data_IF_800899562593
#
_entry.id   IF_800899562593
#
_cell.length_a   1.000
_cell.length_b   1.000
_cell.length_c   1.000
_cell.angle_alpha   90.00
_cell.angle_beta   90.00
_cell.angle_gamma   90.00
#
_symmetry.space_group_name_H-M   'P 1'
#
loop_
_entity.id
_entity.type
_entity.pdbx_description
1 polymer ?
#
# COMPACT_ATOMS: atom_id res chain seq x y z
N UNK A 1 -80.84 -11.97 68.05
CA UNK A 1 -80.44 -10.38 67.59
C UNK A 1 -78.86 -10.06 66.75
N UNK A 2 -77.62 -10.93 67.78
CA UNK A 2 -76.42 -10.58 67.93
C UNK A 2 -75.98 -11.55 66.30
N UNK A 3 -76.51 -12.27 65.46
CA UNK A 3 -76.17 -12.93 64.36
C UNK A 3 -76.21 -11.79 63.53
N UNK A 4 -77.36 -11.27 63.42
CA UNK A 4 -77.90 -10.32 61.94
C UNK A 4 -76.99 -8.61 62.11
N UNK A 5 -76.88 -8.24 63.62
CA UNK A 5 -75.80 -7.14 63.60
C UNK A 5 -74.31 -7.83 63.23
N UNK A 6 -74.34 -8.62 63.34
CA UNK A 6 -72.31 -9.37 62.73
C UNK A 6 -72.54 -9.15 61.55
N UNK A 7 -73.74 -9.87 60.92
CA UNK A 7 -73.60 -10.02 59.43
C UNK A 7 -74.63 -8.63 58.49
N UNK A 8 -75.13 -7.52 58.97
CA UNK A 8 -74.69 -6.09 58.24
C UNK A 8 -73.60 -5.88 58.27
N UNK A 9 -72.98 -5.41 59.70
CA UNK A 9 -71.29 -4.83 59.80
C UNK A 9 -70.41 -5.68 58.83
N UNK A 10 -70.48 -6.72 58.66
CA UNK A 10 -69.98 -7.33 58.00
C UNK A 10 -69.73 -6.75 56.22
N UNK A 11 -71.51 -6.94 55.64
CA UNK A 11 -71.96 -6.05 54.60
C UNK A 11 -71.77 -4.18 54.11
N UNK A 12 -71.74 -4.04 55.64
CA UNK A 12 -71.00 -2.87 55.18
C UNK A 12 -69.83 -2.34 55.20
N UNK A 13 -69.04 -3.06 55.62
CA UNK A 13 -67.37 -3.24 55.54
C UNK A 13 -67.06 -3.48 53.83
N UNK A 14 -67.89 -4.53 53.26
CA UNK A 14 -67.68 -4.89 51.78
C UNK A 14 -67.89 -3.93 51.26
N UNK A 15 -69.08 -3.04 51.53
CA UNK A 15 -69.69 -2.26 50.20
C UNK A 15 -68.66 -0.66 50.90
N UNK A 16 -68.53 -0.28 52.15
CA UNK A 16 -67.80 0.70 52.15
C UNK A 16 -65.88 0.47 51.05
N UNK A 17 -65.78 -1.08 51.02
CA UNK A 17 -64.67 -1.59 50.18
C UNK A 17 -65.04 -1.28 48.30
N UNK A 18 -65.84 -1.70 48.13
CA UNK A 18 -66.60 -1.19 46.73
C UNK A 18 -66.60 -0.09 46.59
N UNK A 19 -66.97 0.71 47.44
CA UNK A 19 -67.47 2.07 47.23
C UNK A 19 -65.83 2.87 47.23
N UNK A 20 -64.85 2.69 47.78
CA UNK A 20 -63.65 3.17 48.08
C UNK A 20 -63.00 2.70 46.45
N UNK A 21 -63.11 1.55 45.93
CA UNK A 21 -62.65 1.09 44.46
C UNK A 21 -63.19 1.66 43.57
N UNK A 22 -64.90 2.02 43.74
CA UNK A 22 -65.43 2.19 42.46
C UNK A 22 -65.48 3.99 42.93
N UNK A 23 -64.99 4.66 44.02
CA UNK A 23 -64.74 5.98 44.26
C UNK A 23 -64.29 7.20 42.80
N UNK A 24 -64.82 8.00 42.54
CA UNK A 24 -64.11 8.65 41.54
C UNK A 24 -62.68 8.97 41.64
N UNK A 25 -62.09 9.42 42.77
CA UNK A 25 -60.64 9.82 42.85
C UNK A 25 -59.85 8.43 42.82
N UNK A 26 -60.43 6.93 42.68
CA UNK A 26 -59.63 6.03 42.53
C UNK A 26 -59.39 6.21 40.74
N UNK A 27 -60.50 6.17 39.94
CA UNK A 27 -60.24 6.79 38.97
C UNK A 27 -59.69 7.33 38.03
N UNK A 28 -59.77 8.52 38.96
CA UNK A 28 -58.84 10.37 38.27
C UNK A 28 -57.31 9.40 38.79
N UNK A 29 -56.93 8.85 39.43
CA UNK A 29 -55.56 8.52 39.73
C UNK A 29 -54.86 7.44 38.94
N UNK A 30 -55.97 6.44 38.49
CA UNK A 30 -55.81 5.55 37.35
C UNK A 30 -55.39 6.10 36.08
N UNK A 31 -56.33 6.97 36.07
CA UNK A 31 -56.09 7.81 34.54
C UNK A 31 -54.95 8.77 34.49
N UNK A 32 -54.51 9.12 35.56
CA UNK A 32 -53.68 10.62 35.72
C UNK A 32 -52.35 9.23 35.36
N UNK A 33 -52.27 7.64 36.24
CA UNK A 33 -51.15 7.25 35.60
C UNK A 33 -51.11 6.92 34.71
N UNK A 34 -51.89 6.12 33.67
CA UNK A 34 -52.50 5.57 32.45
C UNK A 34 -51.60 6.88 31.08
N UNK A 35 -51.80 8.31 31.66
CA UNK A 35 -51.72 9.55 31.13
C UNK A 35 -50.06 9.53 30.89
N UNK A 36 -49.43 9.38 32.20
CA UNK A 36 -48.24 9.33 32.39
C UNK A 36 -47.63 8.65 31.86
N UNK A 37 -48.14 6.94 31.87
CA UNK A 37 -47.69 5.86 30.58
C UNK A 37 -47.72 6.27 29.25
N UNK A 38 -48.56 7.02 28.87
CA UNK A 38 -48.62 7.04 27.49
C UNK A 38 -47.71 8.27 26.99
N UNK A 39 -47.60 8.89 27.65
CA UNK A 39 -46.49 10.09 27.54
C UNK A 39 -45.22 9.42 27.50
N UNK A 40 -44.75 8.78 28.62
CA UNK A 40 -43.38 8.38 28.39
C UNK A 40 -43.51 6.69 27.17
N UNK A 41 -44.60 6.12 26.97
CA UNK A 41 -44.56 5.20 25.77
C UNK A 41 -44.40 6.36 24.50
N UNK A 42 -44.76 7.56 24.49
CA UNK A 42 -44.67 8.22 23.29
C UNK A 42 -43.25 8.78 23.21
N UNK A 43 -42.71 9.35 24.18
CA UNK A 43 -40.96 10.16 24.27
C UNK A 43 -40.24 8.55 24.34
N UNK A 44 -40.40 7.26 24.54
CA UNK A 44 -39.38 6.25 24.76
C UNK A 44 -39.53 6.06 22.47
N UNK A 45 -40.72 5.91 22.11
CA UNK A 45 -40.57 5.80 20.52
C UNK A 45 -40.08 7.13 19.94
N UNK A 46 -39.84 8.03 20.32
CA UNK A 46 -39.47 8.96 19.67
C UNK A 46 -37.93 8.86 19.97
N UNK A 47 -37.47 8.85 20.93
CA UNK A 47 -36.01 7.84 21.19
C UNK A 47 -35.46 7.37 20.18
N UNK A 48 -36.34 5.74 20.01
CA UNK A 48 -36.54 4.50 19.09
C UNK A 48 -36.02 5.30 17.85
N UNK A 49 -36.78 6.24 17.36
CA UNK A 49 -37.25 6.47 15.87
C UNK A 49 -35.59 7.40 15.75
N UNK A 50 -35.20 8.51 16.59
CA UNK A 50 -33.86 9.34 16.53
C UNK A 50 -32.53 8.17 16.40
N UNK A 51 -33.25 7.56 17.34
CA UNK A 51 -31.43 6.40 17.36
C UNK A 51 -31.43 5.79 15.82
N UNK A 52 -32.72 4.77 16.04
CA UNK A 52 -32.65 4.11 14.17
C UNK A 52 -32.17 5.33 13.19
N UNK A 53 -32.51 6.28 13.17
CA UNK A 53 -32.16 7.70 12.22
C UNK A 53 -30.73 7.65 12.00
N UNK A 54 -29.92 8.14 13.53
CA UNK A 54 -28.89 7.96 13.66
C UNK A 54 -28.01 6.37 13.06
N UNK A 55 -28.76 5.82 13.46
CA UNK A 55 -27.96 3.96 13.49
C UNK A 55 -27.76 4.03 11.52
N UNK A 56 -28.79 4.31 10.89
CA UNK A 56 -28.91 3.93 9.54
C UNK A 56 -27.94 5.06 8.77
N UNK A 57 -27.98 6.13 9.18
CA UNK A 57 -26.80 7.62 8.60
C UNK A 57 -25.31 6.93 8.87
N UNK A 58 -24.59 6.25 10.43
CA UNK A 58 -23.74 5.69 10.41
C UNK A 58 -23.55 4.31 10.26
N UNK A 59 -24.25 3.79 9.43
CA UNK A 59 -24.13 2.79 8.83
C UNK A 59 -23.24 2.84 6.84
N UNK A 60 -24.07 3.74 6.69
CA UNK A 60 -24.50 4.31 5.22
C UNK A 60 -22.36 5.12 5.23
N UNK A 61 -22.71 5.61 6.26
CA UNK A 61 -21.19 6.48 6.58
C UNK A 61 -20.25 5.59 6.58
N UNK A 62 -20.55 4.28 7.01
CA UNK A 62 -19.18 3.30 7.21
C UNK A 62 -19.29 2.35 6.08
N UNK A 63 -20.13 2.02 5.45
CA UNK A 63 -20.06 1.39 4.06
C UNK A 63 -19.82 2.15 2.91
N UNK A 64 -19.61 3.68 3.12
CA UNK A 64 -18.97 4.82 1.80
C UNK A 64 -17.78 4.81 2.10
N UNK A 65 -17.17 4.34 3.18
CA UNK A 65 -15.65 4.62 4.27
C UNK A 65 -15.08 3.11 3.68
N UNK A 66 -15.98 2.16 3.79
CA UNK A 66 -15.57 0.80 2.90
C UNK A 66 -15.59 0.68 1.60
N UNK A 67 -15.89 1.26 1.03
CA UNK A 67 -16.20 1.28 -0.63
C UNK A 67 -14.80 2.03 -0.98
N UNK A 68 -14.54 3.45 -0.31
CA UNK A 68 -13.72 4.19 -0.80
C UNK A 68 -12.26 3.04 0.05
N UNK A 69 -11.84 2.52 0.70
CA UNK A 69 -10.70 1.81 1.01
C UNK A 69 -10.90 0.46 -0.51
N UNK A 70 -11.76 -0.13 -0.28
CA UNK A 70 -11.28 -1.31 -1.50
C UNK A 70 -11.04 -1.02 -2.45
N UNK A 71 -11.48 0.53 -3.08
CA UNK A 71 -11.13 0.80 -4.31
C UNK A 71 -9.37 1.53 -4.23
N UNK A 72 -9.32 2.24 -2.98
CA UNK A 72 -7.69 2.52 -3.03
C UNK A 72 -7.23 1.03 -2.53
N UNK A 73 -7.33 0.03 -2.08
CA UNK A 73 -6.18 -1.09 -2.23
C UNK A 73 -6.27 -2.05 -3.43
N UNK A 74 -7.69 -1.86 -4.51
CA UNK A 74 -7.37 -2.26 -5.59
C UNK A 74 -6.54 -1.22 -6.46
N UNK A 75 -6.80 -0.45 -6.83
CA UNK A 75 -5.70 0.34 -6.84
C UNK A 75 -3.98 0.27 -6.54
N UNK A 76 -3.41 0.18 -5.33
CA UNK A 76 -2.58 -0.25 -4.93
C UNK A 76 -2.03 -1.57 -5.24
N UNK A 77 -2.63 -2.68 -5.32
CA UNK A 77 -2.92 -3.88 -5.98
C UNK A 77 -1.92 -3.84 -7.49
N UNK A 78 -2.94 -2.68 -8.10
CA UNK A 78 -2.66 -2.45 -9.37
C UNK A 78 -1.34 -2.00 -9.50
N UNK A 79 -0.98 -0.99 -9.06
CA UNK A 79 0.51 -0.16 -8.86
C UNK A 79 1.81 -1.42 -8.77
N UNK A 80 1.44 -2.28 -7.30
CA UNK A 80 2.20 -3.54 -6.70
C UNK A 80 2.37 -4.04 -7.93
N UNK A 81 1.57 -4.95 -8.93
CA UNK A 81 1.91 -5.70 -9.60
C UNK A 81 2.42 -4.89 -11.15
N UNK A 82 2.15 -4.07 -11.24
CA UNK A 82 3.65 -2.81 -12.70
C UNK A 82 4.89 -3.09 -11.44
N UNK A 83 4.96 -2.71 -10.10
CA UNK A 83 5.86 -2.78 -9.78
C UNK A 83 6.75 -3.96 -9.87
N UNK A 84 6.01 -5.21 -9.56
CA UNK A 84 6.98 -6.43 -9.51
C UNK A 84 7.49 -7.00 -11.18
N UNK A 85 6.48 -6.96 -12.14
CA UNK A 85 6.90 -6.53 -13.10
C UNK A 85 8.07 -5.92 -13.43
N UNK A 86 7.90 -4.78 -13.57
CA UNK A 86 9.29 -3.64 -13.27
C UNK A 86 10.54 -4.27 -12.86
N UNK A 87 10.76 -4.84 -11.61
CA UNK A 87 11.62 -5.55 -11.15
C UNK A 87 11.97 -6.56 -11.85
N UNK A 88 11.06 -7.49 -12.11
CA UNK A 88 11.84 -8.49 -12.35
C UNK A 88 11.96 -8.35 -13.79
N UNK A 89 11.57 -7.49 -14.77
CA UNK A 89 12.70 -7.06 -16.17
C UNK A 89 13.49 -6.11 -15.88
N UNK A 90 13.75 -5.27 -14.75
CA UNK A 90 15.16 -4.90 -14.68
C UNK A 90 16.45 -5.93 -14.02
N UNK A 91 15.84 -6.98 -13.09
CA UNK A 91 16.73 -7.93 -12.67
C UNK A 91 17.25 -9.04 -13.72
N UNK A 92 16.07 -9.06 -14.64
CA UNK A 92 16.22 -9.74 -16.22
C UNK A 92 17.34 -8.83 -16.85
N UNK A 93 17.13 -8.09 -17.27
CA UNK A 93 18.59 -6.64 -18.05
C UNK A 93 19.82 -6.78 -17.29
N UNK A 94 19.68 -6.56 -16.11
CA UNK A 94 21.09 -6.85 -15.23
C UNK A 94 22.16 -8.08 -15.51
N UNK A 95 21.04 -9.11 -14.74
CA UNK A 95 21.50 -10.55 -15.81
C UNK A 95 22.24 -10.56 -16.74
N UNK A 96 21.39 -9.83 -18.05
CA UNK A 96 22.08 -10.04 -19.53
C UNK A 96 23.11 -9.09 -19.46
N UNK A 97 23.30 -7.95 -18.63
CA UNK A 97 24.59 -7.13 -18.60
C UNK A 97 25.39 -7.38 -18.08
N UNK A 98 25.43 -8.27 -17.16
CA UNK A 98 26.76 -9.36 -15.99
C UNK A 98 27.24 -10.32 -16.76
N UNK A 99 26.54 -10.86 -18.01
CA UNK A 99 26.60 -11.90 -18.73
C UNK A 99 27.77 -10.90 -19.71
N UNK A 100 27.44 -9.95 -20.21
CA UNK A 100 27.94 -9.12 -21.21
C UNK A 100 29.29 -8.74 -20.62
N UNK A 101 29.35 -8.08 -19.50
CA UNK A 101 30.52 -7.77 -18.34
C UNK A 101 31.67 -9.17 -18.56
N UNK A 102 30.94 -9.79 -18.07
CA UNK A 102 32.01 -11.16 -17.99
C UNK A 102 32.90 -11.56 -19.52
N UNK A 103 31.55 -11.73 -20.50
CA UNK A 103 32.33 -12.14 -21.94
C UNK A 103 33.43 -10.60 -22.19
N UNK A 104 33.01 -9.18 -21.85
CA UNK A 104 34.40 -8.42 -21.94
C UNK A 104 35.19 -8.67 -21.25
N UNK A 105 35.29 -8.57 -19.93
CA UNK A 105 36.58 -8.86 -19.01
C UNK A 105 37.22 -9.78 -19.42
N UNK A 106 36.86 -11.26 -19.85
CA UNK A 106 37.55 -12.31 -20.67
C UNK A 106 38.21 -11.80 -21.94
N UNK A 107 37.77 -11.09 -22.53
CA UNK A 107 38.61 -10.73 -23.94
C UNK A 107 39.25 -9.52 -23.14
N UNK A 108 39.33 -9.26 -22.70
CA UNK A 108 40.21 -7.82 -22.03
C UNK A 108 41.45 -8.98 -21.40
N UNK A 109 41.04 -9.53 -20.67
CA UNK A 109 42.48 -10.70 -19.84
C UNK A 109 43.14 -11.42 -20.91
N UNK A 110 42.48 -11.80 -22.07
CA UNK A 110 43.17 -12.61 -23.16
C UNK A 110 44.23 -11.62 -24.08
N UNK A 111 43.37 -10.04 -24.09
CA UNK A 111 44.26 -9.21 -24.62
C UNK A 111 45.27 -8.81 -23.82
N UNK A 112 45.56 -8.55 -22.55
CA UNK A 112 46.30 -8.48 -21.63
C UNK A 112 47.53 -9.68 -21.88
N UNK A 113 46.98 -11.04 -21.97
CA UNK A 113 48.10 -12.03 -21.61
C UNK A 113 48.61 -12.45 -22.97
N UNK A 114 48.05 -12.19 -23.98
CA UNK A 114 48.28 -12.17 -25.37
C UNK A 114 49.94 -10.87 -25.63
N UNK A 115 49.60 -9.66 -24.95
CA UNK A 115 50.38 -8.61 -24.69
C UNK A 115 51.74 -8.98 -24.22
N UNK A 116 51.40 -9.27 -22.38
CA UNK A 116 52.61 -10.18 -21.84
C UNK A 116 53.39 -11.16 -22.87
N UNK A 117 52.89 -11.84 -23.52
CA UNK A 117 53.35 -12.90 -24.21
C UNK A 117 54.62 -12.33 -25.60
N UNK A 118 53.78 -11.47 -26.49
CA UNK A 118 54.16 -10.26 -27.46
C UNK A 118 55.60 -9.87 -26.06
N UNK A 119 55.21 -9.45 -25.17
CA UNK A 119 56.19 -8.63 -24.82
C UNK A 119 57.66 -9.82 -23.84
N UNK A 120 57.15 -10.94 -23.58
CA UNK A 120 58.59 -11.60 -23.59
C UNK A 120 59.01 -12.25 -24.35
N UNK A 121 58.56 -12.70 -25.69
CA UNK A 121 58.85 -12.99 -26.75
C UNK A 121 59.82 -11.83 -27.27
N UNK A 122 59.33 -10.66 -27.16
CA UNK A 122 60.18 -9.52 -27.41
C UNK A 122 61.35 -9.39 -26.81
N UNK A 123 61.23 -9.97 -25.95
CA UNK A 123 62.23 -9.62 -24.68
C UNK A 123 63.66 -11.01 -24.71
N UNK A 124 63.15 -12.06 -25.21
CA UNK A 124 63.69 -12.93 -25.47
C UNK A 124 64.81 -12.71 -27.12
N UNK A 125 64.25 -11.90 -27.80
CA UNK A 125 64.74 -11.17 -28.84
C UNK A 125 65.69 -9.80 -28.81
N UNK A 126 65.63 -9.74 -27.28
CA UNK A 126 66.68 -8.22 -27.17
C UNK A 126 68.04 -8.22 -26.97
N UNK A 127 68.50 -9.10 -28.50
CA UNK A 127 69.64 -8.27 -29.11
C UNK A 127 68.96 -6.86 -29.43
N UNK A 128 69.67 -5.86 -28.76
CA UNK A 128 69.41 -4.42 -28.88
C UNK A 128 70.31 -4.18 -29.82
N UNK A 129 69.79 -4.55 -30.95
CA UNK A 129 70.26 -4.21 -32.69
C UNK A 129 69.33 -3.18 -32.55
N UNK A 130 70.16 -1.94 -32.57
CA UNK A 130 69.26 -0.53 -32.68
C UNK A 130 68.35 -0.37 -34.22
N UNK A 131 67.43 -0.27 -33.49
CA UNK A 131 66.32 -0.13 -34.81
C UNK A 131 66.40 1.09 -35.97
N UNK A 132 67.20 1.84 -35.09
CA UNK A 132 67.68 2.96 -35.81
C UNK A 132 69.29 2.22 -37.06
N UNK A 133 69.51 1.60 -37.04
CA UNK A 133 70.60 0.77 -37.80
C UNK A 133 70.03 0.05 -39.00
N UNK A 134 69.05 -0.27 -38.43
CA UNK A 134 67.96 -1.20 -39.65
C UNK A 134 67.95 -0.30 -41.25
N UNK A 135 68.84 -1.45 -42.07
CA UNK A 135 69.15 -0.73 -43.56
C UNK A 135 67.71 0.24 -44.13
N UNK A 136 66.60 -0.63 -43.70
CA UNK A 136 65.78 -0.23 -44.19
C UNK A 136 65.26 1.14 -43.52
N UNK A 137 65.64 1.87 -42.60
CA UNK A 137 65.25 2.59 -41.87
C UNK A 137 66.15 4.14 -42.57
N UNK A 138 67.02 3.76 -42.66
CA UNK A 138 68.58 4.34 -43.48
C UNK A 138 68.15 5.04 -44.95
N UNK A 139 67.35 4.05 -45.53
CA UNK A 139 66.74 3.93 -47.20
C UNK A 139 65.61 5.14 -46.92
N UNK A 140 64.74 4.88 -45.90
CA UNK A 140 63.15 6.05 -45.79
C UNK A 140 63.77 7.15 -45.78
N UNK A 141 64.58 7.52 -44.69
CA UNK A 141 65.26 8.80 -44.24
C UNK A 141 66.22 9.46 -45.27
N UNK A 142 66.90 8.22 -46.37
CA UNK A 142 67.83 9.06 -47.33
C UNK A 142 66.63 9.52 -48.76
N UNK A 143 65.69 8.91 -48.61
CA UNK A 143 64.58 8.79 -49.58
C UNK A 143 63.74 10.20 -49.36
N UNK A 144 63.57 10.76 -48.19
CA UNK A 144 63.04 12.06 -47.68
C UNK A 144 63.62 12.76 -47.64
N UNK A 145 65.33 12.79 -47.56
CA UNK A 145 65.86 13.97 -47.47
C UNK A 145 66.04 14.44 -49.23
N UNK A 146 66.42 12.80 -49.94
CA UNK A 146 65.95 13.41 -51.44
C UNK A 146 64.94 14.48 -52.21
N UNK A 147 63.42 13.40 -51.57
CA UNK A 147 62.29 14.48 -51.94
C UNK A 147 62.52 15.84 -51.53
N UNK A 148 62.81 15.85 -50.21
CA UNK A 148 62.88 17.40 -49.40
C UNK A 148 64.01 18.33 -50.39
N UNK A 149 65.34 17.74 -50.93
CA UNK A 149 65.88 18.95 -51.41
C UNK A 149 65.51 18.87 -53.22
N UNK A 150 64.91 17.60 -53.76
CA UNK A 150 64.31 17.88 -55.06
C UNK A 150 63.22 19.05 -54.84
N UNK A 151 62.09 19.33 -53.25
CA UNK A 151 61.35 20.80 -53.45
C UNK A 151 61.78 21.71 -53.10
N UNK A 152 63.42 21.83 -52.15
CA UNK A 152 63.62 23.23 -52.17
C UNK A 152 64.15 23.99 -53.36
N UNK A 153 64.36 22.90 -54.06
CA UNK A 153 65.35 23.66 -55.62
C UNK A 153 64.31 23.82 -56.64
N UNK A 154 63.13 24.22 -56.58
CA UNK A 154 61.67 24.86 -57.04
C UNK A 154 61.50 26.26 -56.38
#
# INVERSE_FOLDING_TARGET
MNAVAIAGAKKDCELQKILAEVSPKNFENISKHLDAKDAEITRLRDEIRILSAHWKHKTKELESQLEKHRRADQELKKRVLKLEFCLQEARSQTRKLQRMGEKRDKAIKELRDQLAMKQQIGAGCNDKQKFWDSSGFKIVVSMSMLVLVVFAKR
#
